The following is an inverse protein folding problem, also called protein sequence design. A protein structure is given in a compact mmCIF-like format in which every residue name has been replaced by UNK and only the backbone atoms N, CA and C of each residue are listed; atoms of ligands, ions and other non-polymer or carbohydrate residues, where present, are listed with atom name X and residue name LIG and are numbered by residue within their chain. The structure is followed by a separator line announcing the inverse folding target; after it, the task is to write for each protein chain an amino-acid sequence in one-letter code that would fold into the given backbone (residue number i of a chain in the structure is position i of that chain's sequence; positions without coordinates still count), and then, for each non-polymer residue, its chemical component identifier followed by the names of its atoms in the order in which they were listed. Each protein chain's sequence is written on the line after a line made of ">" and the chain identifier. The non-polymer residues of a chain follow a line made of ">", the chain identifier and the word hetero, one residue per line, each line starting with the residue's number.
data_IF_064329733273
#
_entry.id   IF_064329733273
#
_cell.length_a   1.000
_cell.length_b   1.000
_cell.length_c   1.000
_cell.angle_alpha   90.00
_cell.angle_beta   90.00
_cell.angle_gamma   90.00
#
_symmetry.space_group_name_H-M   'P 1'
#
loop_
_entity.id
_entity.type
_entity.pdbx_description
1 polymer ?
#
# COMPACT_ATOMS: atom_id res chain seq x y z
N UNK A 1 -8.20 2.04 -13.76
CA UNK A 1 -8.35 3.45 -12.78
C UNK A 1 -7.19 3.85 -12.74
N UNK A 2 -7.04 5.28 -12.63
CA UNK A 2 -6.13 6.47 -12.44
C UNK A 2 -5.17 6.16 -11.06
N UNK A 3 -4.56 6.38 -10.98
CA UNK A 3 -3.64 6.78 -9.45
C UNK A 3 -4.61 7.73 -8.21
N UNK A 4 -5.23 9.00 -9.10
CA UNK A 4 -6.41 9.60 -8.59
C UNK A 4 -7.50 9.21 -8.15
N UNK A 5 -8.16 8.20 -9.23
CA UNK A 5 -9.13 7.61 -8.92
C UNK A 5 -9.42 6.28 -8.11
N UNK A 6 -8.06 6.06 -7.61
CA UNK A 6 -7.85 5.16 -6.80
C UNK A 6 -8.08 6.14 -5.67
N UNK A 7 -6.85 6.90 -5.30
CA UNK A 7 -6.25 7.62 -3.94
C UNK A 7 -8.35 8.15 -3.28
N UNK A 8 -9.25 8.25 -4.57
CA UNK A 8 -10.38 8.78 -3.88
C UNK A 8 -11.69 8.13 -3.35
N UNK A 9 -11.25 6.61 -3.62
CA UNK A 9 -12.27 5.70 -2.82
C UNK A 9 -11.27 4.87 -1.90
N UNK A 10 -9.99 5.40 -1.74
CA UNK A 10 -9.28 4.91 -0.45
C UNK A 10 -9.68 5.42 1.27
N UNK A 11 -10.22 4.42 1.81
CA UNK A 11 -10.41 5.06 3.36
C UNK A 11 -9.04 5.63 4.18
N UNK A 12 -9.15 6.22 5.42
CA UNK A 12 -8.22 7.00 5.60
C UNK A 12 -7.27 5.99 6.36
N UNK A 13 -7.55 4.24 6.82
CA UNK A 13 -6.73 3.34 7.05
C UNK A 13 -5.94 2.83 6.05
N UNK A 14 -6.77 2.91 4.76
CA UNK A 14 -5.79 2.11 3.47
C UNK A 14 -4.84 3.50 3.17
N UNK A 15 -5.53 4.50 3.09
CA UNK A 15 -4.66 5.99 2.55
C UNK A 15 -2.69 5.66 3.85
N UNK A 16 -3.48 5.36 4.95
CA UNK A 16 -2.21 5.56 5.87
C UNK A 16 -1.17 4.46 5.57
N UNK A 17 -1.53 3.20 5.05
CA UNK A 17 -1.08 1.76 4.75
C UNK A 17 0.22 1.83 3.53
N UNK A 18 -0.60 3.01 2.51
CA UNK A 18 0.01 2.93 1.30
C UNK A 18 0.65 3.99 1.60
N UNK A 19 1.16 4.82 2.36
CA UNK A 19 1.85 6.09 2.41
C UNK A 19 2.86 5.22 3.41
N UNK A 20 2.80 4.01 4.31
CA UNK A 20 3.74 3.77 4.91
C UNK A 20 4.62 3.12 4.60
N UNK A 21 4.34 2.11 3.37
CA UNK A 21 4.78 1.09 1.95
C UNK A 21 6.16 2.00 1.24
N UNK A 22 6.56 2.78 1.48
CA UNK A 22 7.93 3.70 0.52
C UNK A 22 8.57 3.24 -0.93
N UNK A 23 8.62 3.52 -1.60
CA UNK A 23 9.85 2.77 -2.55
C UNK A 23 11.03 2.29 -1.86
N UNK A 24 11.19 1.01 -2.21
CA UNK A 24 12.63 0.31 -1.87
C UNK A 24 13.45 1.11 -2.37
N UNK A 25 14.86 0.87 -1.85
CA UNK A 25 16.25 1.55 -2.28
C UNK A 25 17.03 1.01 -3.13
N UNK A 26 16.26 -0.33 -3.65
CA UNK A 26 17.30 -1.01 -4.96
C UNK A 26 16.58 -0.70 -6.24
N UNK A 27 15.74 -1.12 -6.01
CA UNK A 27 14.57 -0.88 -7.48
C UNK A 27 13.98 -0.06 -7.71
N UNK A 28 13.36 0.66 -6.55
CA UNK A 28 12.12 1.84 -6.49
C UNK A 28 10.79 1.51 -7.12
N UNK A 29 11.14 0.60 -7.56
CA UNK A 29 9.35 -0.19 -8.06
C UNK A 29 8.51 -1.17 -7.41
N UNK A 30 9.50 -1.08 -6.32
CA UNK A 30 8.42 -2.01 -5.07
C UNK A 30 8.37 -1.31 -3.99
N UNK A 31 7.08 -1.40 -2.90
CA UNK A 31 6.95 -0.66 -1.62
C UNK A 31 8.06 -1.76 -0.17
N UNK A 32 8.61 -0.64 0.18
CA UNK A 32 9.27 -1.48 1.59
C UNK A 32 7.75 -2.49 2.38
N UNK A 33 8.75 -3.40 2.68
CA UNK A 33 7.51 -4.08 3.75
C UNK A 33 7.01 -3.18 4.95
N UNK A 34 5.63 -2.92 5.05
CA UNK A 34 4.92 -2.86 6.21
C UNK A 34 3.97 -3.93 6.82
N UNK A 35 4.69 -3.88 8.33
CA UNK A 35 4.03 -4.79 9.18
C UNK A 35 2.54 -4.50 9.28
N UNK A 36 1.87 -5.96 8.90
CA UNK A 36 0.15 -5.76 9.28
C UNK A 36 -0.80 -6.38 10.21
N UNK A 37 -1.20 -5.85 11.45
CA UNK A 37 -1.49 -6.90 12.51
C UNK A 37 -2.77 -6.68 12.52
N UNK A 38 -3.91 -7.48 13.21
CA UNK A 38 -5.37 -7.02 13.42
C UNK A 38 -6.37 -6.55 12.37
N UNK A 39 -6.76 -5.31 12.75
CA UNK A 39 -7.62 -4.54 11.54
C UNK A 39 -6.74 -3.96 10.51
N UNK A 40 -5.50 -4.24 10.47
CA UNK A 40 -5.30 -3.70 9.12
C UNK A 40 -4.64 -4.60 7.75
N UNK A 41 -5.13 -6.11 8.32
CA UNK A 41 -5.18 -7.11 7.17
C UNK A 41 -6.15 -6.96 5.82
N UNK A 42 -7.32 -6.20 6.50
CA UNK A 42 -8.67 -5.66 5.90
C UNK A 42 -7.90 -5.28 5.04
N UNK A 43 -7.54 -4.10 5.32
CA UNK A 43 -6.79 -2.77 4.52
C UNK A 43 -5.79 -3.33 3.67
N UNK A 44 -4.89 -4.52 4.06
CA UNK A 44 -3.96 -4.83 3.25
C UNK A 44 -4.70 -5.65 2.03
N UNK A 45 -5.90 -6.68 2.39
CA UNK A 45 -6.42 -7.40 1.13
C UNK A 45 -7.03 -6.90 0.06
N UNK A 46 -8.04 -5.18 1.18
CA UNK A 46 -8.88 -4.59 0.23
C UNK A 46 -7.93 -3.64 -1.16
N UNK A 47 -6.48 -3.44 -0.12
CA UNK A 47 -5.70 -3.26 -1.03
C UNK A 47 -4.79 -4.04 -2.91
N UNK A 48 -4.67 -5.33 -2.02
CA UNK A 48 -4.87 -6.19 -3.69
C UNK A 48 -5.62 -6.39 -4.08
N UNK A 49 -7.01 -6.26 -3.56
CA UNK A 49 -7.67 -6.82 -4.54
C UNK A 49 -7.95 -5.54 -5.51
N UNK A 50 -6.85 -4.30 -5.28
CA UNK A 50 -6.90 -3.28 -6.36
C UNK A 50 -6.12 -3.22 -6.97
N UNK A 51 -4.97 -3.94 -6.68
CA UNK A 51 -4.02 -4.25 -7.80
C UNK A 51 -2.82 -3.21 -7.42
N UNK A 52 -3.19 -2.36 -5.86
CA UNK A 52 -2.36 -1.67 -5.81
C UNK A 52 -0.99 -1.87 -4.30
N UNK A 53 -0.85 -3.16 -4.26
CA UNK A 53 -0.02 -3.93 -3.45
C UNK A 53 -0.41 -5.86 -3.41
N UNK A 54 0.67 -5.92 -2.72
CA UNK A 54 0.52 -7.35 -2.36
C UNK A 54 0.63 -7.54 -0.24
N UNK A 55 0.17 -8.72 -0.60
CA UNK A 55 0.48 -8.56 1.24
C UNK A 55 0.13 -10.56 1.62
N UNK A 56 1.21 -10.31 2.74
CA UNK A 56 1.31 -11.73 3.29
C UNK A 56 0.55 -12.46 4.27
N UNK A 57 -0.06 -13.32 4.70
CA UNK A 57 -0.72 -14.40 5.93
C UNK A 57 -0.45 -14.99 6.25
N UNK A 58 0.21 -15.53 7.73
CA UNK A 58 0.37 -16.89 8.15
C UNK A 58 1.79 -16.79 8.07
N UNK A 59 2.72 -16.04 7.65
CA UNK A 59 4.09 -16.32 7.45
C UNK A 59 4.57 -16.37 8.46
N UNK A 60 5.58 -17.28 8.48
CA UNK A 60 6.32 -17.71 9.74
C UNK A 60 7.19 -17.11 10.43
N UNK A 61 7.56 -15.19 9.65
CA UNK A 61 8.14 -13.92 10.01
C UNK A 61 7.55 -13.35 10.28
N UNK A 62 6.36 -12.68 9.08
CA UNK A 62 5.87 -11.52 9.39
C UNK A 62 4.79 -11.34 8.42
N UNK A 63 3.31 -10.73 8.90
CA UNK A 63 2.79 -10.14 7.71
C UNK A 63 2.57 -9.07 7.65
N UNK A 64 3.07 -9.02 6.16
CA UNK A 64 3.23 -7.69 5.68
C UNK A 64 2.24 -7.37 4.73
N UNK A 65 2.64 -5.83 4.19
CA UNK A 65 2.27 -5.49 2.71
C UNK A 65 3.23 -5.11 2.22
N UNK A 66 3.20 -4.60 1.07
CA UNK A 66 4.41 -3.87 0.14
C UNK A 66 3.18 -3.16 -1.10
N UNK A 67 3.89 -2.04 -1.39
CA UNK A 67 3.05 -1.32 -2.39
C UNK A 67 3.63 -2.44 -3.79
N UNK A 68 2.75 -1.92 -4.91
CA UNK A 68 3.09 -2.33 -6.00
C UNK A 68 3.80 -1.09 -6.95
N UNK A 69 4.03 -1.01 -8.28
CA UNK A 69 4.41 -0.17 -8.83
C UNK A 69 3.25 1.15 -8.80
N UNK A 70 2.00 0.53 -9.11
CA UNK A 70 0.76 0.85 -9.08
C UNK A 70 0.51 1.83 -7.47
N UNK A 71 0.84 1.13 -6.49
CA UNK A 71 0.93 1.27 -5.53
C UNK A 71 1.79 2.22 -4.71
N UNK A 72 2.66 2.28 -5.57
CA UNK A 72 3.54 3.54 -5.74
C UNK A 72 3.09 5.11 -6.10
N UNK A 73 2.45 4.73 -7.59
CA UNK A 73 2.03 5.84 -8.12
C UNK A 73 0.85 7.01 -7.76
N UNK A 74 0.02 5.55 -6.80
CA UNK A 74 -1.26 5.98 -5.39
C UNK A 74 -0.14 6.83 -4.04
N UNK A 75 0.51 6.13 -3.86
CA UNK A 75 1.16 6.96 -2.97
C UNK A 75 1.65 8.49 -3.63
N UNK A 76 2.32 8.40 -4.43
CA UNK A 76 2.87 9.80 -4.89
C UNK A 76 1.81 10.65 -5.19
N UNK A 77 0.91 10.57 -5.85
CA UNK A 77 -0.77 10.96 -5.28
C UNK A 77 -1.51 11.49 -4.34
N UNK A 78 -0.91 10.67 -3.37
CA UNK A 78 -1.59 11.07 -1.92
C UNK A 78 -0.86 12.03 -1.35
N UNK A 79 1.09 12.06 -1.34
CA UNK A 79 1.76 12.82 -1.00
C UNK A 79 1.38 14.12 -1.40
N UNK A 80 1.31 14.75 -2.98
CA UNK A 80 0.80 16.14 -3.38
C UNK A 80 -0.68 16.28 -2.73
N UNK A 81 -1.82 15.43 -2.72
CA UNK A 81 -2.86 16.07 -1.47
C UNK A 81 -2.51 16.88 -0.54
N UNK A 82 -1.36 16.16 0.41
CA UNK A 82 -0.88 16.53 1.70
C UNK A 82 -0.17 17.39 1.80
N UNK A 83 0.41 17.92 0.94
CA UNK A 83 1.20 19.29 0.66
C UNK A 83 0.54 20.35 0.35
#
# INVERSE_FOLDING_TARGET
>A
MTPAEIAAKLTGAQRSMVLASGPDDISGREGLGVDIVGSRYRSARALEALGIGHHTHGSEIADMYWNSAAGLAVREHLMKEGA
#
